data_IF_777031481273
#
_entry.id   IF_777031481273
#
_cell.length_a   1.000
_cell.length_b   1.000
_cell.length_c   1.000
_cell.angle_alpha   90.00
_cell.angle_beta   90.00
_cell.angle_gamma   90.00
#
_symmetry.space_group_name_H-M   'P 1'
#
loop_
_entity.id
_entity.type
_entity.pdbx_description
1 polymer ?
#
# COMPACT_ATOMS: atom_id res chain seq x y z
N UNK A 1 -12.89 20.81 4.61
CA UNK A 1 -11.77 20.49 4.11
C UNK A 1 -10.63 19.45 4.60
N UNK A 2 -10.86 19.57 6.33
CA UNK A 2 -10.32 18.84 6.86
C UNK A 2 -9.98 17.01 6.69
N UNK A 3 -11.70 16.68 6.27
CA UNK A 3 -12.21 15.28 6.28
C UNK A 3 -11.78 14.86 4.41
N UNK A 4 -11.41 15.23 3.51
CA UNK A 4 -11.15 15.15 2.87
C UNK A 4 -9.25 14.63 2.51
N UNK A 5 -8.90 15.93 3.28
CA UNK A 5 -7.56 15.35 3.35
C UNK A 5 -7.31 14.45 4.03
N UNK A 6 -7.79 13.95 5.27
CA UNK A 6 -7.48 12.55 6.52
C UNK A 6 -7.63 11.48 5.10
N UNK A 7 -8.87 11.71 4.23
CA UNK A 7 -8.88 10.29 3.16
C UNK A 7 -8.17 10.20 2.14
N UNK A 8 -7.36 11.11 1.79
CA UNK A 8 -6.19 11.01 1.06
C UNK A 8 -4.93 10.59 1.96
N UNK A 9 -5.01 11.18 3.25
CA UNK A 9 -3.84 10.32 3.69
C UNK A 9 -3.58 9.05 4.13
N UNK A 10 -5.22 8.46 4.45
CA UNK A 10 -5.79 7.46 4.48
C UNK A 10 -5.60 6.47 3.76
N UNK A 11 -5.85 6.78 2.18
CA UNK A 11 -5.45 6.55 0.92
C UNK A 11 -4.04 6.05 0.72
N UNK A 12 -2.96 7.11 1.18
CA UNK A 12 -1.41 7.36 0.67
C UNK A 12 -1.18 6.55 1.40
N UNK A 13 -1.46 6.36 3.31
CA UNK A 13 -0.55 5.70 3.76
C UNK A 13 -0.28 4.21 3.36
N UNK A 14 -0.93 3.05 3.01
CA UNK A 14 -0.14 1.69 2.57
C UNK A 14 1.46 2.18 1.84
N UNK A 15 1.15 3.35 0.58
CA UNK A 15 2.44 3.83 0.01
C UNK A 15 3.75 4.43 0.16
N UNK A 16 3.02 5.10 1.66
CA UNK A 16 4.11 5.49 2.56
C UNK A 16 4.49 4.46 3.34
N UNK A 17 4.37 4.12 3.70
CA UNK A 17 4.28 2.54 4.47
C UNK A 17 5.29 2.04 4.05
N UNK A 18 5.13 1.61 2.52
CA UNK A 18 5.73 0.93 1.62
C UNK A 18 7.22 1.41 0.86
N UNK A 19 7.59 2.45 1.23
CA UNK A 19 8.29 3.67 0.72
C UNK A 19 9.12 3.28 1.89
N UNK A 20 8.84 3.86 3.12
CA UNK A 20 9.99 3.50 4.45
C UNK A 20 10.27 2.24 4.52
N UNK A 21 9.50 0.53 4.13
CA UNK A 21 10.09 -0.74 3.97
C UNK A 21 11.01 -0.91 3.16
N UNK A 22 11.25 -0.19 1.78
CA UNK A 22 12.09 -0.03 0.99
C UNK A 22 13.43 0.56 1.49
N UNK A 23 12.86 1.69 1.92
CA UNK A 23 14.31 2.60 2.45
C UNK A 23 14.38 1.67 3.56
N UNK A 24 13.94 0.81 4.59
CA UNK A 24 14.86 0.29 5.70
C UNK A 24 15.59 -1.31 5.34
N UNK A 25 15.47 -1.72 3.78
CA UNK A 25 15.49 -2.81 3.22
C UNK A 25 17.03 -2.54 2.92
N UNK A 26 17.30 -1.30 2.45
CA UNK A 26 18.58 -0.72 1.71
C UNK A 26 19.91 -0.83 2.87
N UNK A 27 19.00 -0.53 4.23
CA UNK A 27 20.07 0.00 5.04
C UNK A 27 21.15 -0.80 5.57
N UNK A 28 22.00 -1.32 6.45
CA UNK A 28 22.81 -1.95 7.08
C UNK A 28 21.93 -2.79 7.91
N UNK A 29 22.30 -4.07 7.91
CA UNK A 29 21.95 -5.28 9.26
C UNK A 29 21.65 -4.32 10.17
N UNK A 30 21.32 -4.71 11.18
CA UNK A 30 19.58 -5.60 11.25
C UNK A 30 18.75 -5.30 10.76
N UNK A 31 18.54 -3.57 10.74
CA UNK A 31 17.31 -3.18 10.45
C UNK A 31 16.74 -3.53 8.69
N UNK A 32 17.61 -3.81 7.95
CA UNK A 32 17.48 -5.14 6.67
C UNK A 32 16.51 -5.87 6.42
N UNK A 33 16.78 -6.58 7.83
CA UNK A 33 15.80 -7.59 7.38
C UNK A 33 14.51 -7.37 7.76
N UNK A 34 14.01 -6.53 8.09
CA UNK A 34 12.64 -6.11 8.81
C UNK A 34 12.27 -5.02 7.85
N UNK A 35 12.88 -4.22 7.06
CA UNK A 35 12.22 -3.78 5.77
C UNK A 35 12.09 -4.76 4.42
N UNK A 36 12.92 -6.06 4.05
CA UNK A 36 13.02 -6.97 3.34
C UNK A 36 11.57 -8.11 3.69
N UNK A 37 11.41 -8.16 5.17
CA UNK A 37 10.41 -9.24 5.41
C UNK A 37 9.34 -8.32 5.38
N UNK A 38 9.16 -7.28 5.59
CA UNK A 38 7.81 -6.53 5.24
C UNK A 38 7.33 -5.79 4.22
N UNK A 39 8.47 -5.66 3.18
CA UNK A 39 8.14 -6.11 1.75
C UNK A 39 7.64 -7.12 1.23
N UNK A 40 8.27 -8.09 1.51
CA UNK A 40 7.39 -9.49 0.85
C UNK A 40 6.11 -9.97 1.57
N UNK A 41 5.66 -9.48 2.86
CA UNK A 41 4.36 -9.30 3.06
C UNK A 41 3.36 -8.35 2.45
N UNK A 42 3.95 -7.02 2.36
CA UNK A 42 3.39 -6.07 1.60
C UNK A 42 2.94 -5.70 0.24
N UNK A 43 3.76 -5.84 -0.49
CA UNK A 43 3.66 -6.01 -1.84
C UNK A 43 3.09 -6.68 -2.17
N UNK A 44 2.55 -8.26 -2.14
CA UNK A 44 1.43 -8.99 -2.55
C UNK A 44 0.12 -8.04 -2.83
N UNK A 45 0.21 -7.75 -1.22
CA UNK A 45 -1.37 -7.33 -0.97
C UNK A 45 -1.29 -6.18 -2.15
N UNK A 46 -0.31 -5.58 -1.89
CA UNK A 46 -0.76 -3.37 -2.73
C UNK A 46 -0.25 -4.03 -4.04
N UNK A 47 -0.42 -4.89 -4.70
CA UNK A 47 -0.26 -5.34 -5.86
C UNK A 47 -1.81 -5.74 -6.39
N UNK A 48 -2.48 -6.54 -5.45
CA UNK A 48 -3.81 -6.77 -5.36
C UNK A 48 -4.92 -5.77 -5.35
N UNK A 49 -4.31 -5.15 -4.63
CA UNK A 49 -5.24 -3.86 -4.45
C UNK A 49 -4.87 -2.96 -5.65
N UNK A 50 -3.77 -2.48 -5.97
CA UNK A 50 -3.66 -1.92 -7.33
C UNK A 50 -4.52 -2.02 -8.19
N UNK A 51 -4.37 -3.87 -8.64
CA UNK A 51 -4.99 -4.52 -9.93
C UNK A 51 -6.55 -4.41 -9.35
N UNK A 52 -7.15 -4.34 -8.45
CA UNK A 52 -9.07 -3.82 -8.11
C UNK A 52 -8.93 -2.69 -7.89
N UNK A 53 -8.13 -1.43 -8.15
CA UNK A 53 -8.13 -0.45 -8.18
C UNK A 53 -8.39 -0.01 -9.57
N UNK A 54 -6.95 -0.29 -10.14
CA UNK A 54 -7.11 0.00 -12.05
C UNK A 54 -7.71 -0.86 -12.81
N UNK A 55 -8.15 -2.33 -12.91
CA UNK A 55 -8.36 -2.99 -13.54
C UNK A 55 -9.88 -3.50 -13.02
N UNK A 56 -10.17 -3.17 -11.74
CA UNK A 56 -11.93 -3.79 -11.34
C UNK A 56 -11.65 -5.52 -11.13
N UNK A 57 -10.10 -6.07 -10.48
CA UNK A 57 -10.10 -7.12 -10.80
C UNK A 57 -10.06 -7.66 -9.10
N UNK A 58 -10.98 -8.36 -8.37
CA UNK A 58 -10.85 -9.02 -6.92
C UNK A 58 -11.53 -8.06 -6.10
N UNK A 59 -11.17 -8.29 -4.86
CA UNK A 59 -12.10 -7.59 -3.82
C UNK A 59 -11.81 -6.19 -3.37
N UNK A 60 -10.82 -5.32 -4.24
CA UNK A 60 -10.73 -3.87 -3.93
C UNK A 60 -11.02 -3.31 -5.20
N UNK A 61 -11.73 -3.94 -6.11
CA UNK A 61 -12.67 -3.26 -7.22
C UNK A 61 -13.33 -2.02 -6.79
N UNK A 62 -13.38 -0.75 -6.85
CA UNK A 62 -14.35 -0.03 -6.72
C UNK A 62 -15.79 0.07 -7.31
N UNK A 63 -16.38 -0.72 -6.44
CA UNK A 63 -17.82 -1.32 -6.86
C UNK A 63 -18.36 -0.18 -7.15
N UNK A 64 -18.67 -0.27 -8.88
CA UNK A 64 -19.77 -0.09 -9.56
C UNK A 64 -20.99 -0.08 -9.01
N UNK A 65 -21.66 0.94 -7.95
CA UNK A 65 -22.89 1.11 -7.39
C UNK A 65 -23.68 1.87 -7.91
N UNK A 66 -24.15 1.08 -9.41
CA UNK A 66 -25.49 1.81 -10.18
C UNK A 66 -26.20 1.57 -9.45
N UNK A 67 -27.10 2.42 -8.87
CA UNK A 67 -28.23 3.19 -8.51
C UNK A 67 -28.34 4.62 -8.63
#
# INVERSE_FOLDING_TARGET
MLEGFRAVLRNAWPVLGSIYLLYLALQAPPVRYVGIVGLAIVLPLLFGWALGRLFGVGPWADGESTD
#
